data_IF_840693504255
#
_entry.id   IF_840693504255
#
_cell.length_a   1.000
_cell.length_b   1.000
_cell.length_c   1.000
_cell.angle_alpha   90.00
_cell.angle_beta   90.00
_cell.angle_gamma   90.00
#
_symmetry.space_group_name_H-M   'P 1'
#
loop_
_entity.id
_entity.type
_entity.pdbx_description
1 polymer ?
#
# COMPACT_ATOMS: atom_id res chain seq x y z
N UNK A 1 11.72 15.05 -9.12
CA UNK A 1 10.59 15.86 -9.41
C UNK A 1 11.50 17.11 -10.13
N UNK A 2 10.66 18.15 -11.32
CA UNK A 2 11.50 19.12 -11.51
C UNK A 2 10.16 19.67 -11.94
N UNK A 3 10.04 20.67 -11.73
CA UNK A 3 8.71 21.87 -11.61
C UNK A 3 7.21 21.07 -11.48
N UNK A 4 7.33 20.14 -10.46
CA UNK A 4 6.31 19.49 -9.81
C UNK A 4 5.82 18.37 -10.85
N UNK A 5 6.53 17.64 -11.54
CA UNK A 5 6.56 16.72 -12.50
C UNK A 5 7.37 15.93 -12.52
N UNK A 6 6.94 14.46 -12.18
CA UNK A 6 8.09 13.45 -12.63
C UNK A 6 8.60 13.22 -13.66
N UNK A 7 9.63 12.73 -13.44
CA UNK A 7 11.20 12.74 -14.63
C UNK A 7 10.77 11.39 -14.94
N UNK A 8 11.14 10.54 -16.37
CA UNK A 8 11.49 9.40 -16.52
C UNK A 8 12.67 8.91 -16.13
N UNK A 9 13.00 7.42 -16.12
CA UNK A 9 14.07 6.52 -15.42
C UNK A 9 15.04 7.59 -14.17
N UNK A 10 14.43 8.09 -13.39
CA UNK A 10 14.96 8.93 -12.05
C UNK A 10 14.93 8.63 -11.02
N UNK A 11 16.17 8.94 -10.08
CA UNK A 11 16.15 8.66 -8.63
C UNK A 11 16.19 10.18 -8.04
N UNK A 12 15.13 10.34 -7.21
CA UNK A 12 15.40 11.56 -6.44
C UNK A 12 14.62 11.32 -4.93
N UNK A 13 15.07 11.97 -4.25
CA UNK A 13 15.12 12.14 -2.87
C UNK A 13 13.93 13.22 -2.13
N UNK A 14 13.50 12.69 -1.28
CA UNK A 14 12.67 14.13 -0.39
C UNK A 14 12.55 13.52 0.14
N UNK A 15 12.59 14.69 1.71
CA UNK A 15 12.76 14.47 3.10
C UNK A 15 13.61 13.03 3.48
N UNK A 16 14.93 12.63 2.84
CA UNK A 16 15.48 11.22 2.84
C UNK A 16 14.72 10.36 2.44
N UNK A 17 13.48 10.32 1.88
CA UNK A 17 12.71 9.07 1.53
C UNK A 17 13.42 9.51 -0.34
N UNK A 18 14.00 8.04 -0.68
CA UNK A 18 14.36 7.89 -1.93
C UNK A 18 13.45 7.13 -3.11
N UNK A 19 13.08 7.76 -4.16
CA UNK A 19 12.00 7.04 -4.78
C UNK A 19 12.73 7.14 -6.44
N UNK A 20 12.07 6.12 -7.10
CA UNK A 20 12.61 6.07 -8.19
C UNK A 20 11.39 5.63 -9.54
N UNK A 21 11.42 6.47 -10.73
CA UNK A 21 10.50 6.29 -11.46
C UNK A 21 10.91 5.61 -12.70
N UNK A 22 9.94 4.75 -13.35
CA UNK A 22 10.36 4.57 -14.40
C UNK A 22 10.08 5.18 -16.16
N UNK A 23 10.28 4.68 -17.05
CA UNK A 23 10.25 5.32 -18.57
C UNK A 23 8.89 6.49 -18.57
N UNK A 24 8.04 5.72 -18.26
CA UNK A 24 7.07 6.09 -18.14
C UNK A 24 6.10 7.05 -16.89
N UNK A 25 7.37 8.02 -16.33
CA UNK A 25 7.36 9.20 -15.61
C UNK A 25 6.27 8.18 -14.15
N UNK A 26 6.51 7.38 -13.67
CA UNK A 26 5.87 6.52 -13.11
C UNK A 26 6.29 6.16 -11.73
N UNK A 27 6.34 6.55 -10.59
CA UNK A 27 7.08 5.98 -9.46
C UNK A 27 6.70 4.82 -8.86
N UNK A 28 7.98 3.69 -9.34
CA UNK A 28 7.99 2.20 -9.26
C UNK A 28 8.44 1.44 -7.77
N UNK A 29 9.25 2.10 -7.06
CA UNK A 29 9.76 2.27 -5.96
C UNK A 29 9.54 3.53 -4.95
N UNK A 30 9.74 3.18 -3.63
CA UNK A 30 10.26 4.01 -2.53
C UNK A 30 11.01 3.19 -1.33
N UNK A 31 12.14 3.65 -1.44
CA UNK A 31 12.93 2.95 -0.08
C UNK A 31 13.48 4.55 1.53
N UNK A 32 12.37 3.75 2.37
CA UNK A 32 11.88 5.12 3.45
C UNK A 32 12.78 4.53 4.85
N UNK A 33 12.71 5.52 5.80
CA UNK A 33 13.18 5.33 6.79
C UNK A 33 12.18 6.16 7.80
N UNK A 34 10.63 5.72 7.74
CA UNK A 34 10.02 6.55 8.78
C UNK A 34 10.05 7.09 9.86
N UNK A 35 9.72 8.23 10.52
CA UNK A 35 9.94 8.60 11.80
C UNK A 35 8.37 9.85 11.57
N UNK A 36 8.69 9.16 13.10
CA UNK A 36 6.98 9.97 13.99
C UNK A 36 7.53 11.85 13.62
N UNK A 37 6.85 12.26 12.98
CA UNK A 37 6.61 14.33 12.68
C UNK A 37 5.42 14.31 12.74
N UNK A 38 5.41 15.91 13.02
CA UNK A 38 4.26 16.72 12.93
C UNK A 38 3.83 16.53 11.30
N UNK A 39 2.36 16.29 11.17
CA UNK A 39 1.91 16.15 9.78
C UNK A 39 2.02 17.26 8.54
N UNK A 40 2.35 17.12 7.92
CA UNK A 40 2.27 18.12 6.70
C UNK A 40 1.78 18.22 5.82
N UNK A 41 1.27 19.78 5.73
CA UNK A 41 0.30 19.83 5.09
C UNK A 41 -0.21 19.28 3.90
N UNK A 42 -1.60 19.22 3.32
CA UNK A 42 -1.96 18.43 2.28
C UNK A 42 -1.68 19.45 0.97
N UNK A 43 -1.26 18.87 0.14
CA UNK A 43 -1.10 19.47 -1.22
C UNK A 43 -2.44 18.74 -2.18
N UNK A 44 -3.99 19.70 -2.11
CA UNK A 44 -4.95 19.30 -2.81
C UNK A 44 -4.56 18.94 -4.27
N UNK A 45 -3.92 19.99 -5.14
CA UNK A 45 -3.74 20.13 -6.15
C UNK A 45 -2.91 18.83 -6.72
N UNK A 46 -1.82 18.49 -5.83
CA UNK A 46 -0.73 17.16 -6.42
C UNK A 46 -1.72 16.12 -6.21
N UNK A 47 -2.84 15.75 -5.05
CA UNK A 47 -3.72 14.69 -4.67
C UNK A 47 -4.29 14.74 -5.89
N UNK A 48 -5.29 15.64 -6.67
CA UNK A 48 -5.83 15.61 -8.16
C UNK A 48 -5.03 14.86 -8.94
N UNK A 49 -3.90 15.32 -9.20
CA UNK A 49 -3.05 15.00 -10.48
C UNK A 49 -2.90 13.80 -10.49
N UNK A 50 -2.59 12.98 -8.99
CA UNK A 50 -2.10 11.49 -9.22
C UNK A 50 -3.42 10.91 -9.79
N UNK A 51 -2.49 9.77 -10.71
CA UNK A 51 -2.98 8.86 -11.39
C UNK A 51 -3.38 9.79 -13.26
N UNK A 52 -3.42 11.04 -13.68
CA UNK A 52 -3.38 11.82 -14.44
C UNK A 52 -4.78 10.98 -15.32
N UNK A 53 -4.65 10.97 -16.41
CA UNK A 53 -6.33 10.62 -17.18
C UNK A 53 -6.63 9.22 -16.49
N UNK A 54 -5.63 8.27 -16.17
CA UNK A 54 -5.99 6.58 -15.36
C UNK A 54 -7.06 6.75 -14.37
N UNK A 55 -6.96 8.31 -13.48
CA UNK A 55 -7.32 8.11 -12.48
C UNK A 55 -8.80 7.57 -12.07
N UNK A 56 -9.23 6.66 -11.52
CA UNK A 56 -10.81 6.17 -11.29
C UNK A 56 -11.58 7.46 -10.49
N UNK A 57 -12.94 7.32 -10.39
CA UNK A 57 -13.61 8.09 -9.90
C UNK A 57 -13.69 8.03 -8.03
N UNK A 58 -13.10 6.97 -7.87
CA UNK A 58 -12.83 6.69 -6.36
C UNK A 58 -11.77 6.66 -6.10
N UNK A 59 -10.89 7.31 -6.70
CA UNK A 59 -9.35 6.93 -6.40
C UNK A 59 -8.91 8.55 -5.54
N UNK A 60 -8.09 8.20 -4.85
CA UNK A 60 -7.51 9.39 -3.33
C UNK A 60 -6.57 9.23 -4.17
N UNK A 61 -5.43 10.47 -3.76
CA UNK A 61 -3.74 10.87 -3.93
C UNK A 61 -3.19 10.15 -2.66
N UNK A 62 -2.82 8.52 -2.69
CA UNK A 62 -2.66 7.87 -1.29
C UNK A 62 -0.68 8.48 -1.57
N UNK A 63 -0.70 8.50 -0.78
CA UNK A 63 0.73 9.07 0.25
C UNK A 63 1.56 7.72 0.33
N UNK A 64 2.65 7.41 -0.52
CA UNK A 64 3.86 6.29 -0.54
C UNK A 64 4.28 6.10 1.20
N UNK A 65 4.76 7.13 1.74
CA UNK A 65 4.97 7.69 3.11
C UNK A 65 3.80 8.61 3.76
N UNK A 66 3.58 8.24 4.39
CA UNK A 66 2.56 8.87 5.34
C UNK A 66 3.54 10.01 5.42
N UNK A 67 2.30 10.91 5.54
CA UNK A 67 2.66 12.71 5.81
C UNK A 67 3.23 12.85 7.43
N UNK A 68 2.46 12.43 8.20
CA UNK A 68 3.09 12.27 10.15
C UNK A 68 3.98 11.66 10.26
N UNK A 69 4.73 10.71 9.20
CA UNK A 69 5.90 10.07 9.24
C UNK A 69 7.20 10.19 8.19
N UNK A 70 6.98 11.71 7.98
CA UNK A 70 8.46 12.60 7.44
C UNK A 70 7.97 12.34 5.84
N UNK A 71 6.48 11.81 5.27
CA UNK A 71 6.35 12.14 3.98
C UNK A 71 6.46 13.23 2.96
N UNK A 72 6.34 13.58 2.10
CA UNK A 72 6.17 14.62 1.30
C UNK A 72 4.66 14.60 1.31
N UNK A 73 4.20 16.15 0.59
CA UNK A 73 2.78 16.05 0.71
C UNK A 73 2.85 16.29 -1.26
N UNK A 74 3.87 16.76 -1.81
CA UNK A 74 3.81 16.79 -3.23
C UNK A 74 3.63 15.50 -4.09
N UNK A 75 3.59 15.59 -5.62
CA UNK A 75 3.64 14.35 -6.50
C UNK A 75 4.04 13.14 -6.74
N UNK A 76 5.42 13.80 -5.81
CA UNK A 76 6.75 12.88 -5.74
C UNK A 76 6.18 11.67 -4.73
N UNK A 77 5.52 11.82 -3.82
CA UNK A 77 5.67 10.85 -2.98
C UNK A 77 4.10 10.55 -2.69
N UNK A 78 3.22 10.47 -4.61
CA UNK A 78 1.74 10.24 -4.23
C UNK A 78 1.76 9.35 -5.49
N UNK A 79 1.02 8.29 -5.56
CA UNK A 79 -0.26 7.68 -6.12
C UNK A 79 -1.59 7.90 -6.56
N UNK A 80 -2.40 7.41 -7.50
CA UNK A 80 -3.29 6.83 -7.53
C UNK A 80 -3.93 5.58 -6.64
N UNK A 81 -5.03 5.64 -5.26
CA UNK A 81 -5.16 4.72 -4.85
C UNK A 81 -6.65 4.71 -4.50
N UNK A 82 -7.31 3.29 -5.04
CA UNK A 82 -8.32 2.93 -4.68
C UNK A 82 -8.91 3.28 -3.28
N UNK A 83 -9.99 4.46 -2.77
CA UNK A 83 -10.46 5.13 -2.03
C UNK A 83 -10.65 3.90 -0.44
N UNK A 84 -11.27 2.58 -0.91
CA UNK A 84 -11.33 1.37 0.13
C UNK A 84 -9.76 1.05 0.60
N UNK A 85 -9.10 0.70 -0.37
CA UNK A 85 -7.52 0.98 -0.28
C UNK A 85 -7.40 1.60 0.64
N UNK A 86 -7.00 2.98 0.46
CA UNK A 86 -6.42 3.86 0.93
C UNK A 86 -6.80 4.57 2.48
N UNK A 87 -7.93 4.26 2.77
CA UNK A 87 -8.42 4.86 4.11
C UNK A 87 -8.79 3.59 5.10
N UNK A 88 -8.69 2.04 4.44
CA UNK A 88 -8.53 1.24 5.29
C UNK A 88 -7.36 0.37 5.06
N UNK A 89 -6.72 -0.18 4.39
CA UNK A 89 -6.30 -1.29 4.37
C UNK A 89 -4.37 -0.85 4.30
N UNK A 90 -4.50 0.57 3.49
CA UNK A 90 -3.13 1.21 3.42
C UNK A 90 -3.07 1.80 5.27
N UNK A 91 -3.94 2.51 5.21
CA UNK A 91 -4.14 3.28 6.33
C UNK A 91 -3.75 2.33 7.96
N UNK A 92 -4.26 1.25 8.17
CA UNK A 92 -4.01 0.20 8.91
C UNK A 92 -2.27 -0.23 8.79
N UNK A 93 -1.75 -0.59 7.94
CA UNK A 93 -0.36 -0.62 7.65
C UNK A 93 0.39 0.82 8.40
N UNK A 94 -0.21 1.98 7.62
CA UNK A 94 0.71 3.26 8.19
C UNK A 94 0.22 2.85 10.07
N UNK A 95 -0.56 2.53 10.77
CA UNK A 95 -0.94 2.63 12.39
C UNK A 95 0.15 1.79 12.96
N UNK A 96 -0.06 0.62 12.32
CA UNK A 96 0.81 -0.55 12.52
C UNK A 96 2.09 0.14 12.49
N UNK A 97 2.83 0.46 10.99
CA UNK A 97 4.53 1.55 11.06
C UNK A 97 4.03 2.43 12.59
N UNK A 98 2.87 3.32 12.85
CA UNK A 98 3.33 4.45 14.12
C UNK A 98 3.23 3.59 14.92
N UNK A 99 2.61 2.73 15.51
CA UNK A 99 2.80 2.03 16.60
C UNK A 99 4.21 1.76 17.17
N UNK A 100 4.70 0.65 16.28
CA UNK A 100 6.06 0.47 15.91
C UNK A 100 6.95 1.83 16.66
N UNK A 101 7.12 2.41 15.70
CA UNK A 101 7.93 3.82 16.37
C UNK A 101 7.32 4.43 17.31
N UNK A 102 6.55 4.72 17.88
CA UNK A 102 6.38 4.95 18.96
C UNK A 102 6.67 3.94 20.32
N UNK A 103 6.71 3.19 20.28
CA UNK A 103 8.02 1.84 20.70
C UNK A 103 9.39 2.02 20.90
N UNK A 104 9.69 3.12 20.47
CA UNK A 104 10.58 3.41 20.10
C UNK A 104 12.14 2.58 18.83
N UNK A 105 11.28 2.07 18.18
CA UNK A 105 12.13 0.61 17.15
C UNK A 105 12.53 1.47 16.21
N UNK A 106 13.18 1.39 15.27
CA UNK A 106 14.19 1.89 14.22
C UNK A 106 13.03 0.81 13.03
N UNK A 107 12.67 1.81 11.83
CA UNK A 107 11.81 1.02 10.68
C UNK A 107 12.44 1.54 9.88
N UNK A 108 12.37 0.37 8.86
CA UNK A 108 12.27 0.99 7.19
C UNK A 108 11.61 -0.22 6.91
N UNK A 109 11.49 1.11 5.73
CA UNK A 109 10.34 0.75 4.33
C UNK A 109 10.92 0.64 2.91
N UNK A 110 10.18 -0.64 1.92
CA UNK A 110 10.38 -0.72 0.79
C UNK A 110 9.44 -1.23 0.51
N UNK A 111 9.11 -0.04 -0.57
CA UNK A 111 7.58 0.04 -1.42
C UNK A 111 8.15 -0.21 -2.90
N UNK A 112 7.37 -1.25 -3.46
CA UNK A 112 7.35 -1.64 -4.90
C UNK A 112 6.30 -1.46 -5.48
N UNK A 113 5.91 -0.88 -6.85
CA UNK A 113 4.83 -0.80 -7.06
C UNK A 113 4.65 -1.00 -8.62
N UNK A 114 3.39 -1.81 -8.88
CA UNK A 114 3.16 -2.79 -10.19
C UNK A 114 2.17 -1.32 -11.23
N UNK A 115 2.23 -1.46 -12.65
CA UNK A 115 1.47 -0.93 -13.35
C UNK A 115 1.18 -1.68 -14.49
N UNK A 116 -0.07 -1.52 -15.04
CA UNK A 116 -0.74 -2.31 -16.29
C UNK A 116 0.10 -1.52 -16.94
N UNK A 117 0.71 -1.57 -18.37
CA UNK A 117 1.27 -1.44 -19.43
C UNK A 117 1.43 0.06 -18.99
N UNK A 118 0.77 1.27 -20.16
CA UNK A 118 1.40 2.83 -19.81
C UNK A 118 0.13 3.51 -18.78
N UNK A 119 -0.63 2.57 -18.04
CA UNK A 119 -1.59 3.30 -16.96
C UNK A 119 -0.70 3.97 -15.81
N UNK A 120 -1.17 5.32 -15.99
CA UNK A 120 -0.62 5.82 -14.83
C UNK A 120 -0.95 5.79 -13.45
N UNK A 121 -2.19 4.71 -13.18
CA UNK A 121 -2.63 4.03 -11.97
C UNK A 121 -2.03 2.64 -11.73
N UNK A 122 -1.54 2.73 -10.46
CA UNK A 122 -0.96 1.11 -9.92
C UNK A 122 -2.08 0.14 -9.95
N UNK A 123 -1.44 -0.50 -11.10
CA UNK A 123 -2.14 -1.89 -10.27
C UNK A 123 -2.41 -2.56 -9.05
N UNK A 124 -0.70 -2.85 -8.29
CA UNK A 124 -0.33 -3.19 -6.87
C UNK A 124 0.71 -2.64 -6.65
N UNK A 125 0.27 -2.59 -4.72
CA UNK A 125 1.51 -2.20 -4.21
C UNK A 125 2.09 -2.76 -2.43
N UNK A 126 3.19 -3.03 -2.94
CA UNK A 126 4.03 -3.98 -1.76
C UNK A 126 4.77 -2.93 -1.24
N UNK A 127 4.44 -3.09 0.37
CA UNK A 127 5.32 -2.65 1.39
C UNK A 127 6.36 -3.38 1.92
N UNK A 128 7.19 -3.55 2.07
CA UNK A 128 7.86 -4.23 3.05
C UNK A 128 8.37 -3.51 4.26
N UNK A 129 7.95 -3.92 5.06
CA UNK A 129 8.47 -3.26 6.33
C UNK A 129 9.54 -4.02 7.33
N UNK A 130 10.60 -3.21 7.81
CA UNK A 130 11.43 -4.12 8.88
C UNK A 130 11.67 -3.10 10.38
N UNK A 131 11.22 -4.23 11.28
CA UNK A 131 11.52 -3.55 12.04
C UNK A 131 12.09 -4.56 13.21
N UNK A 132 13.36 -4.07 14.32
CA UNK A 132 13.68 -4.93 15.09
C UNK A 132 14.26 -6.64 14.55
N UNK A 133 14.63 -6.77 13.29
CA UNK A 133 15.06 -7.71 12.23
C UNK A 133 13.71 -8.72 12.17
N UNK A 134 12.48 -8.24 12.28
CA UNK A 134 11.43 -8.65 11.97
C UNK A 134 10.89 -7.80 10.87
N UNK A 135 10.28 -9.14 9.88
CA UNK A 135 9.88 -8.44 8.47
C UNK A 135 8.04 -8.64 8.79
N UNK A 136 7.35 -7.44 8.14
CA UNK A 136 6.16 -7.98 7.65
C UNK A 136 5.79 -6.79 6.10
N UNK A 137 5.05 -7.86 5.49
CA UNK A 137 5.11 -7.52 3.67
C UNK A 137 3.55 -7.19 3.64
N UNK A 138 3.49 -5.82 2.85
CA UNK A 138 1.68 -5.81 3.04
C UNK A 138 2.01 -5.34 0.99
N UNK A 139 0.59 -6.38 1.02
CA UNK A 139 0.26 -6.48 -0.59
C UNK A 139 -1.22 -6.06 -0.55
N UNK A 140 -1.17 -5.16 -1.46
CA UNK A 140 -2.98 -3.96 -1.74
C UNK A 140 -2.70 -4.34 -3.05
N UNK A 141 -4.41 -4.87 -3.65
CA UNK A 141 -4.77 -5.01 -4.62
C UNK A 141 -5.66 -3.89 -5.02
N UNK A 142 -4.76 -2.42 -5.72
CA UNK A 142 -5.29 -1.44 -6.33
C UNK A 142 -6.88 -1.32 -6.78
N UNK A 143 -6.72 -2.60 -7.63
CA UNK A 143 -7.99 -3.14 -8.95
C UNK A 143 -9.01 -3.75 -7.83
N UNK A 144 -8.95 -4.01 -6.86
CA UNK A 144 -9.93 -4.86 -6.42
C UNK A 144 -10.63 -6.31 -7.05
N UNK A 145 -9.57 -6.66 -7.57
CA UNK A 145 -10.38 -7.71 -9.20
C UNK A 145 -9.67 -8.87 -8.57
N UNK A 146 -9.16 -9.48 -7.24
CA UNK A 146 -8.78 -10.61 -6.82
C UNK A 146 -7.78 -11.07 -7.59
N UNK A 147 -6.55 -10.12 -7.90
CA UNK A 147 -4.94 -10.41 -8.40
C UNK A 147 -4.77 -11.09 -7.64
N UNK A 148 -5.00 -10.53 -5.98
CA UNK A 148 -3.67 -11.26 -4.66
C UNK A 148 -4.68 -12.86 -4.58
N UNK A 149 -5.72 -13.63 -5.49
CA UNK A 149 -5.74 -14.69 -4.86
C UNK A 149 -5.00 -16.05 -4.93
N UNK A 150 -4.07 -15.84 -5.92
CA UNK A 150 -3.25 -16.29 -6.27
C UNK A 150 -1.48 -16.52 -5.36
N UNK A 151 -1.83 -15.25 -4.60
CA UNK A 151 -0.55 -15.07 -3.72
C UNK A 151 -1.39 -15.38 -1.76
N UNK A 152 -2.41 -16.26 -2.02
CA UNK A 152 -3.16 -16.59 -0.81
C UNK A 152 -2.11 -18.25 -0.61
N UNK A 153 -1.63 -18.39 0.83
CA UNK A 153 -1.66 -19.81 1.08
C UNK A 153 -2.89 -21.07 0.48
N UNK A 154 -1.37 -21.84 0.14
CA UNK A 154 -2.47 -23.29 -0.67
C UNK A 154 -3.16 -23.79 -0.03
N UNK A 155 -2.71 -24.65 1.14
CA UNK A 155 -3.48 -25.06 2.34
C UNK A 155 -4.67 -24.36 3.04
N UNK A 156 -5.28 -23.15 2.43
CA UNK A 156 -5.93 -22.29 3.49
C UNK A 156 -6.51 -21.85 2.07
N UNK A 157 -6.90 -22.06 0.73
CA UNK A 157 -7.01 -21.72 0.07
C UNK A 157 -8.57 -21.66 -0.39
N UNK A 158 -9.28 -23.19 0.26
CA UNK A 158 -10.90 -23.24 0.60
C UNK A 158 -11.18 -22.55 1.19
N UNK A 159 -10.91 -22.30 2.76
CA UNK A 159 -11.23 -21.32 3.34
C UNK A 159 -11.50 -20.10 3.12
N UNK A 160 -10.62 -19.61 2.16
CA UNK A 160 -10.54 -18.15 2.14
C UNK A 160 -11.56 -18.20 0.63
N UNK A 161 -11.81 -19.24 0.11
CA UNK A 161 -12.73 -19.25 -1.44
C UNK A 161 -14.32 -19.15 -0.46
N UNK A 162 -14.46 -19.69 0.75
CA UNK A 162 -16.00 -19.98 1.21
C UNK A 162 -16.17 -18.45 1.69
N UNK A 163 -15.28 -17.89 2.20
CA UNK A 163 -15.44 -16.54 2.84
C UNK A 163 -15.70 -15.66 1.75
N UNK A 164 -15.15 -15.79 0.43
CA UNK A 164 -15.22 -15.13 -0.47
C UNK A 164 -16.60 -15.47 -1.40
N UNK A 165 -16.96 -16.57 -0.97
CA UNK A 165 -18.44 -16.55 -2.00
C UNK A 165 -19.37 -16.16 -1.06
N UNK A 166 -19.07 -16.35 0.24
CA UNK A 166 -20.45 -16.34 1.43
C UNK A 166 -20.32 -14.56 0.99
N UNK A 167 -19.58 -14.29 1.19
CA UNK A 167 -19.10 -12.74 0.99
C UNK A 167 -19.65 -11.78 -0.03
N UNK A 168 -19.49 -12.29 -1.42
CA UNK A 168 -19.62 -12.17 -2.87
C UNK A 168 -18.21 -11.16 -2.41
N UNK A 169 -17.61 -11.37 -1.84
CA UNK A 169 -16.23 -10.20 -1.68
C UNK A 169 -14.75 -10.04 -2.31
N UNK A 170 -14.28 -9.57 -2.37
CA UNK A 170 -13.09 -9.28 -3.12
C UNK A 170 -11.52 -8.96 -2.28
N UNK A 171 -10.78 -9.89 -2.36
CA UNK A 171 -9.35 -9.64 -1.50
C UNK A 171 -8.78 -8.07 -1.47
N UNK A 172 -8.77 -7.25 -0.78
CA UNK A 172 -8.34 -6.53 -0.70
C UNK A 172 -6.84 -6.07 -0.86
N UNK A 173 -6.35 -6.93 0.20
CA UNK A 173 -4.75 -7.11 0.71
C UNK A 173 -4.54 -8.38 1.61
N UNK A 174 -2.65 -8.62 2.00
CA UNK A 174 -2.94 -9.65 2.38
C UNK A 174 -1.64 -9.26 3.26
N UNK A 175 -1.38 -9.27 4.90
CA UNK A 175 -0.59 -9.07 5.27
C UNK A 175 0.15 -10.59 5.68
N UNK A 176 1.65 -10.42 5.70
CA UNK A 176 2.27 -11.67 5.85
C UNK A 176 4.11 -11.21 7.12
N UNK A 177 3.68 -11.75 8.01
CA UNK A 177 4.66 -11.54 9.15
C UNK A 177 5.90 -12.74 9.28
N UNK A 178 6.90 -12.42 9.37
CA UNK A 178 7.95 -13.22 9.44
C UNK A 178 9.13 -12.70 10.49
N UNK A 179 9.67 -14.01 11.28
CA UNK A 179 10.22 -14.16 12.52
C UNK A 179 12.06 -13.65 12.01
N UNK A 180 12.67 -13.37 12.60
CA UNK A 180 14.15 -12.99 12.28
C UNK A 180 14.42 -14.11 11.57
N UNK A 181 14.40 -15.05 11.68
CA UNK A 181 15.15 -16.31 11.21
C UNK A 181 14.55 -16.52 9.31
N UNK A 182 13.48 -15.08 9.40
CA UNK A 182 12.83 -14.88 7.76
C UNK A 182 12.42 -15.90 7.45
N UNK A 183 11.17 -17.12 8.63
CA UNK A 183 10.29 -18.29 8.55
C UNK A 183 8.92 -16.91 8.57
N UNK A 184 8.06 -17.75 7.52
CA UNK A 184 6.38 -17.00 7.72
C UNK A 184 5.93 -17.65 8.97
N UNK A 185 5.40 -16.82 9.57
CA UNK A 185 4.78 -16.84 10.93
C UNK A 185 3.01 -16.84 10.86
N UNK A 186 2.42 -15.80 10.10
CA UNK A 186 1.32 -15.82 10.21
C UNK A 186 1.00 -14.97 8.77
N UNK A 187 0.04 -15.30 8.33
CA UNK A 187 -0.56 -14.81 6.92
C UNK A 187 -2.09 -14.08 7.40
N UNK A 188 -2.90 -13.04 6.85
CA UNK A 188 -3.60 -12.31 7.24
C UNK A 188 -4.22 -11.81 6.05
N UNK A 189 -4.89 -12.67 5.30
CA UNK A 189 -5.93 -12.23 4.08
C UNK A 189 -7.27 -11.05 4.57
N UNK A 190 -7.36 -9.98 3.74
CA UNK A 190 -8.20 -8.96 3.90
C UNK A 190 -9.45 -8.95 3.01
N UNK A 191 -10.92 -8.96 3.29
CA UNK A 191 -11.58 -9.43 2.00
C UNK A 191 -12.68 -8.02 2.08
N UNK A 192 -12.62 -7.45 1.09
CA UNK A 192 -14.14 -6.14 1.53
C UNK A 192 -15.16 -6.85 0.27
N UNK A 193 -16.21 -6.41 1.34
CA UNK A 193 -17.42 -6.98 0.46
C UNK A 193 -18.56 -5.39 0.50
N UNK A 194 -19.63 -5.71 -0.08
CA UNK A 194 -21.02 -4.70 0.17
C UNK A 194 -22.06 -5.31 0.51
N UNK A 195 -22.73 -5.17 1.66
CA UNK A 195 -24.11 -5.74 1.88
C UNK A 195 -25.26 -5.51 1.33
N UNK A 196 -26.38 -6.16 1.83
CA UNK A 196 -27.38 -5.54 0.44
C UNK A 196 -27.63 -4.35 0.74
N UNK A 197 -27.61 -3.57 1.67
CA UNK A 197 -28.07 -1.79 1.55
C UNK A 197 -26.43 -1.39 0.85
N UNK A 198 -25.92 -1.64 0.46
CA UNK A 198 -24.75 -1.03 -0.12
C UNK A 198 -23.70 -0.93 0.70
N UNK A 199 -23.61 -0.82 1.84
CA UNK A 199 -22.23 -0.45 2.92
C UNK A 199 -21.89 -1.06 2.64
N UNK A 200 -20.24 -0.98 2.35
CA UNK A 200 -19.18 -1.07 2.99
C UNK A 200 -18.53 -2.11 3.95
N UNK A 201 -18.34 -3.58 4.05
CA UNK A 201 -17.75 -4.17 5.05
C UNK A 201 -16.68 -4.57 4.08
N UNK A 202 -15.83 -5.35 6.33
CA UNK A 202 -14.80 -6.46 5.55
C UNK A 202 -14.55 -7.54 6.39
N UNK A 203 -13.44 -8.19 6.12
CA UNK A 203 -13.53 -9.30 7.32
C UNK A 203 -12.14 -10.18 6.73
N UNK A 204 -11.31 -10.70 7.64
CA UNK A 204 -10.22 -11.36 7.62
C UNK A 204 -10.57 -12.77 7.79
N UNK A 205 -9.45 -13.67 7.35
CA UNK A 205 -8.98 -14.96 7.31
C UNK A 205 -7.73 -15.00 8.17
N UNK A 206 -7.47 -15.08 9.12
CA UNK A 206 -5.98 -15.19 9.53
C UNK A 206 -5.24 -16.88 9.22
N UNK A 207 -4.10 -16.92 9.17
CA UNK A 207 -3.66 -18.04 8.95
C UNK A 207 -2.25 -18.14 9.85
N UNK A 208 -2.02 -19.25 10.91
CA UNK A 208 -0.92 -19.26 11.61
C UNK A 208 -0.01 -20.75 10.58
N UNK A 209 0.97 -20.17 10.11
CA UNK A 209 2.33 -20.89 9.49
C UNK A 209 3.39 -21.77 10.67
#
# INVERSE_FOLDING_TARGET
CIDGKLQPNATYELNGNIYTTDDNERIISCEARPIRSPENPRENEAQLQAGGADRRPNDQGGHIVGRDMNGDSGIGNLVAMDSKINQSDYKRMENDIKSTLDEGKDVTTKTEITYNDVSQRPDKIIVTVIADEKGTIYKFDNNLDNSLKNETPENEKEIIQDRLNETNGTISSIKEEYDKENNLVETTVYITYKNEDGTNYRTSVIIEN
#
